data_IF_125112401295
#
_entry.id   IF_125112401295
#
_cell.length_a   1.000
_cell.length_b   1.000
_cell.length_c   1.000
_cell.angle_alpha   90.00
_cell.angle_beta   90.00
_cell.angle_gamma   90.00
#
_symmetry.space_group_name_H-M   'P 1'
#
loop_
_entity.id
_entity.type
_entity.pdbx_description
1 polymer ?
#
# COMPACT_ATOMS: atom_id res chain seq x y z
N UNK A 1 26.86 -6.08 -0.89
CA UNK A 1 25.54 -7.16 -1.05
C UNK A 1 25.35 -7.98 -0.05
N UNK A 2 25.44 -9.53 -0.10
CA UNK A 2 25.19 -10.03 0.90
C UNK A 2 25.19 -9.67 1.94
N UNK A 3 26.67 -9.45 2.33
CA UNK A 3 27.23 -9.27 3.26
C UNK A 3 25.67 -7.72 4.01
N UNK A 4 25.76 -6.89 3.38
CA UNK A 4 24.67 -5.59 3.42
C UNK A 4 23.59 -5.77 3.98
N UNK A 5 22.62 -7.10 3.36
CA UNK A 5 21.89 -7.86 3.73
C UNK A 5 21.72 -8.51 4.60
N UNK A 6 22.82 -9.46 5.00
CA UNK A 6 22.71 -10.04 6.77
C UNK A 6 22.97 -8.61 7.70
N UNK A 7 23.95 -7.78 7.59
CA UNK A 7 24.18 -6.57 8.52
C UNK A 7 22.61 -5.68 8.28
N UNK A 8 21.41 -5.90 7.86
CA UNK A 8 20.34 -5.23 7.73
C UNK A 8 19.81 -4.62 7.17
N UNK A 9 21.61 -3.93 6.46
CA UNK A 9 21.19 -2.38 5.70
C UNK A 9 21.15 -2.84 4.56
N UNK A 10 20.80 -4.03 3.89
CA UNK A 10 20.66 -3.88 2.16
C UNK A 10 19.36 -3.46 1.47
N UNK A 11 20.09 -2.60 0.52
CA UNK A 11 18.62 -2.26 -0.41
C UNK A 11 17.99 -3.50 -0.75
N UNK A 12 16.45 -3.17 -0.81
CA UNK A 12 15.38 -3.81 -0.92
C UNK A 12 15.67 -4.70 -2.88
N UNK A 13 16.43 -3.54 -3.85
CA UNK A 13 16.61 -3.91 -5.37
C UNK A 13 17.60 -4.94 -5.54
N UNK A 14 19.06 -5.18 -3.89
CA UNK A 14 20.01 -5.85 -3.97
C UNK A 14 19.16 -7.71 -4.29
N UNK A 15 18.00 -8.19 -3.42
CA UNK A 15 17.35 -9.54 -3.69
C UNK A 15 17.63 -9.80 -5.61
N UNK A 16 17.04 -8.92 -6.05
CA UNK A 16 16.69 -9.16 -7.28
C UNK A 16 17.92 -9.01 -8.27
N UNK A 17 19.27 -8.16 -7.92
CA UNK A 17 20.50 -8.37 -8.40
C UNK A 17 21.16 -9.27 -8.20
N UNK A 18 20.81 -9.86 -7.11
CA UNK A 18 22.11 -11.60 -6.80
C UNK A 18 21.06 -12.32 -7.50
N UNK A 19 19.61 -11.98 -7.69
CA UNK A 19 18.94 -13.24 -8.58
C UNK A 19 19.29 -13.32 -10.26
N UNK A 20 19.35 -11.27 -10.72
CA UNK A 20 20.04 -11.31 -12.04
C UNK A 20 21.43 -12.06 -12.94
N UNK A 21 22.56 -11.28 -11.26
CA UNK A 21 23.66 -11.97 -11.12
C UNK A 21 23.98 -13.59 -11.45
N UNK A 22 23.46 -14.19 -10.35
CA UNK A 22 23.21 -15.30 -10.89
C UNK A 22 22.56 -16.48 -11.81
N UNK A 23 21.15 -16.00 -12.19
CA UNK A 23 20.79 -16.72 -12.95
C UNK A 23 21.35 -16.37 -14.91
N UNK A 24 21.92 -15.01 -14.68
CA UNK A 24 21.87 -14.63 -15.94
C UNK A 24 23.21 -13.93 -16.59
N UNK A 25 23.67 -13.27 -15.76
CA UNK A 25 25.43 -12.60 -15.71
C UNK A 25 26.33 -14.02 -15.68
N UNK A 26 26.65 -14.60 -14.90
CA UNK A 26 27.41 -15.48 -14.32
C UNK A 26 27.28 -16.88 -15.72
N UNK A 27 26.03 -17.43 -15.83
CA UNK A 27 26.25 -18.31 -16.74
C UNK A 27 26.27 -17.58 -18.79
N UNK A 28 26.22 -16.43 -18.27
CA UNK A 28 26.66 -15.81 -19.90
C UNK A 28 27.92 -15.76 -20.39
N UNK A 29 28.84 -14.93 -19.26
CA UNK A 29 30.26 -14.32 -18.87
C UNK A 29 31.02 -15.39 -18.60
N UNK A 30 30.89 -16.96 -17.44
CA UNK A 30 31.70 -17.57 -17.30
C UNK A 30 32.52 -17.51 -16.42
N UNK A 31 33.66 -17.87 -17.52
CA UNK A 31 35.49 -17.04 -17.05
C UNK A 31 35.93 -16.03 -18.14
N UNK A 32 35.30 -14.87 -18.84
CA UNK A 32 35.42 -14.17 -19.38
C UNK A 32 35.97 -13.19 -18.60
N UNK A 33 37.36 -12.43 -19.22
CA UNK A 33 37.84 -11.57 -18.45
C UNK A 33 36.84 -10.16 -18.28
N UNK A 34 36.75 -9.50 -17.03
CA UNK A 34 35.86 -7.86 -17.11
C UNK A 34 36.09 -7.28 -18.04
N UNK A 35 37.57 -7.14 -18.40
CA UNK A 35 37.81 -6.27 -19.45
C UNK A 35 37.69 -6.64 -20.70
N UNK A 36 37.17 -7.48 -21.28
CA UNK A 36 36.68 -8.06 -22.02
C UNK A 36 35.32 -7.98 -22.37
N UNK A 37 34.58 -7.60 -21.48
CA UNK A 37 33.23 -7.95 -21.55
C UNK A 37 32.93 -6.09 -22.55
N UNK A 38 32.66 -5.84 -24.01
CA UNK A 38 32.14 -5.33 -24.70
C UNK A 38 30.85 -5.38 -25.03
N UNK A 39 30.89 -4.51 -26.59
CA UNK A 39 29.22 -4.57 -27.18
C UNK A 39 28.77 -6.24 -27.56
N UNK A 40 29.99 -7.01 -27.98
CA UNK A 40 29.69 -7.82 -28.72
C UNK A 40 29.08 -9.01 -27.52
N UNK A 41 30.01 -9.12 -26.12
CA UNK A 41 29.95 -9.71 -24.72
C UNK A 41 27.82 -9.44 -24.38
N UNK A 42 27.64 -7.95 -24.61
CA UNK A 42 26.48 -7.63 -24.14
C UNK A 42 25.15 -7.80 -24.95
N UNK A 43 25.55 -8.33 -26.50
CA UNK A 43 24.62 -8.96 -27.53
C UNK A 43 24.14 -9.90 -26.71
N UNK A 44 25.63 -10.83 -26.71
CA UNK A 44 25.17 -12.13 -25.77
C UNK A 44 24.90 -12.68 -25.04
N UNK A 45 24.48 -11.20 -23.69
CA UNK A 45 23.58 -11.50 -22.86
C UNK A 45 22.54 -11.02 -23.06
N UNK A 46 22.21 -10.50 -24.01
CA UNK A 46 20.55 -10.26 -24.37
C UNK A 46 19.98 -11.68 -25.56
N UNK A 47 21.07 -12.21 -25.95
CA UNK A 47 20.43 -13.55 -26.53
C UNK A 47 20.22 -14.58 -25.79
N UNK A 48 21.14 -14.65 -24.65
CA UNK A 48 20.82 -15.91 -23.52
C UNK A 48 20.14 -15.35 -22.19
N UNK A 49 19.54 -13.83 -22.44
CA UNK A 49 18.79 -13.55 -21.22
C UNK A 49 16.97 -13.93 -21.95
N UNK A 50 16.95 -13.61 -23.22
CA UNK A 50 15.79 -14.10 -23.99
C UNK A 50 15.77 -15.25 -24.30
N UNK A 51 16.17 -16.17 -24.25
CA UNK A 51 16.43 -17.72 -24.52
C UNK A 51 15.75 -18.59 -22.83
N UNK A 52 16.45 -18.18 -22.09
CA UNK A 52 16.23 -18.08 -20.31
C UNK A 52 14.90 -17.68 -19.89
N UNK A 53 13.97 -16.39 -20.40
CA UNK A 53 12.93 -15.58 -20.23
C UNK A 53 11.87 -16.41 -21.36
N UNK A 54 12.07 -17.08 -22.48
CA UNK A 54 11.57 -17.50 -23.16
C UNK A 54 10.55 -16.75 -23.97
N UNK A 55 11.02 -15.50 -23.97
CA UNK A 55 10.42 -14.34 -24.03
C UNK A 55 11.35 -13.07 -24.49
N UNK A 56 11.07 -12.38 -25.14
CA UNK A 56 11.64 -10.24 -24.89
C UNK A 56 11.80 -10.11 -23.99
N UNK A 57 13.41 -9.54 -23.11
CA UNK A 57 13.30 -9.00 -21.68
C UNK A 57 12.59 -7.27 -21.98
N UNK A 58 11.71 -7.16 -20.92
CA UNK A 58 11.23 -5.42 -20.94
C UNK A 58 12.52 -4.57 -20.93
N UNK A 59 12.15 -3.50 -21.17
CA UNK A 59 12.99 -2.21 -21.13
C UNK A 59 13.79 -2.18 -19.24
N UNK A 60 12.42 -2.54 -18.72
CA UNK A 60 12.80 -2.16 -16.93
C UNK A 60 13.68 -3.56 -16.73
N UNK A 61 13.60 -4.72 -17.26
CA UNK A 61 14.20 -5.65 -16.74
C UNK A 61 15.90 -5.85 -16.99
N UNK A 62 15.88 -4.85 -18.50
CA UNK A 62 17.17 -5.03 -18.70
C UNK A 62 17.98 -4.04 -17.80
N UNK A 63 17.33 -2.75 -17.33
CA UNK A 63 17.65 -1.75 -16.94
C UNK A 63 17.92 -2.41 -15.38
N UNK A 64 17.28 -2.99 -14.64
CA UNK A 64 17.62 -3.47 -13.46
C UNK A 64 18.81 -4.50 -13.86
N UNK A 65 19.26 -5.56 -14.55
CA UNK A 65 19.96 -6.15 -14.83
C UNK A 65 21.36 -5.40 -14.88
N UNK A 66 21.25 -4.22 -16.17
CA UNK A 66 22.54 -3.62 -16.24
C UNK A 66 22.87 -2.31 -14.27
N UNK A 67 21.67 -2.50 -13.90
CA UNK A 67 22.26 -2.23 -12.48
C UNK A 67 23.16 -3.13 -11.70
N UNK A 68 22.54 -3.92 -11.81
CA UNK A 68 23.37 -5.07 -11.20
C UNK A 68 24.85 -5.55 -11.80
N UNK A 69 25.08 -5.75 -13.22
CA UNK A 69 26.11 -5.68 -13.80
C UNK A 69 26.99 -4.23 -13.35
N UNK A 70 25.95 -2.94 -13.50
CA UNK A 70 27.63 -1.80 -12.77
C UNK A 70 28.34 -1.87 -11.61
N UNK A 71 26.97 -3.00 -10.56
CA UNK A 71 27.65 -3.30 -9.26
C UNK A 71 28.65 -4.10 -9.21
N UNK A 72 28.87 -4.97 -10.23
CA UNK A 72 29.59 -6.22 -10.59
C UNK A 72 31.24 -5.10 -10.91
N UNK A 73 30.61 -4.26 -12.09
CA UNK A 73 31.92 -3.05 -12.40
C UNK A 73 32.57 -2.06 -11.40
N UNK A 74 31.52 -1.39 -10.70
CA UNK A 74 31.94 -0.85 -9.44
C UNK A 74 33.08 -1.62 -8.60
N UNK A 75 32.97 -2.80 -8.22
CA UNK A 75 33.36 -3.51 -7.54
C UNK A 75 35.03 -3.86 -8.20
N UNK A 76 34.76 -4.04 -9.53
CA UNK A 76 36.13 -4.47 -10.20
C UNK A 76 37.02 -3.40 -10.26
N UNK A 77 36.36 -2.06 -10.54
CA UNK A 77 37.34 -0.77 -10.58
C UNK A 77 37.59 -0.53 -9.11
N UNK A 78 37.37 -0.79 -7.76
CA UNK A 78 37.60 -1.17 -6.16
C UNK A 78 39.39 -1.93 -6.60
N UNK A 79 38.48 -2.95 -6.60
CA UNK A 79 39.60 -3.68 -6.78
C UNK A 79 40.95 -3.66 -8.20
N UNK A 80 40.94 -3.10 -8.59
CA UNK A 80 42.07 -2.52 -9.86
C UNK A 80 41.78 -3.86 -10.94
N UNK A 81 41.00 -3.97 -11.46
CA UNK A 81 40.68 -5.26 -12.50
C UNK A 81 39.93 -4.25 -13.73
N UNK A 82 39.70 -3.32 -13.71
CA UNK A 82 38.75 -2.43 -14.21
C UNK A 82 39.25 -0.92 -14.18
N UNK A 83 39.56 -0.04 -15.15
CA UNK A 83 39.43 1.48 -14.92
C UNK A 83 38.24 1.89 -15.56
N UNK A 84 37.53 2.74 -14.54
CA UNK A 84 36.32 3.51 -15.30
C UNK A 84 36.62 4.34 -16.95
N UNK A 85 37.28 4.35 -17.16
CA UNK A 85 37.46 4.77 -19.03
C UNK A 85 36.77 3.46 -19.74
N UNK A 86 37.77 2.19 -19.29
CA UNK A 86 37.36 1.00 -20.29
C UNK A 86 35.82 0.39 -19.78
N UNK A 87 35.03 1.23 -18.74
CA UNK A 87 33.77 0.52 -18.07
C UNK A 87 32.91 0.68 -19.98
N UNK A 88 32.48 -0.42 -20.34
CA UNK A 88 30.93 -0.52 -21.26
C UNK A 88 30.10 0.33 -21.12
N UNK A 89 29.42 1.26 -21.62
CA UNK A 89 28.28 1.98 -22.02
C UNK A 89 26.80 0.61 -22.04
N UNK A 90 25.98 0.68 -21.07
CA UNK A 90 24.89 -0.35 -20.94
C UNK A 90 23.68 0.58 -21.35
N UNK A 91 23.08 0.43 -22.46
CA UNK A 91 21.92 0.68 -22.82
C UNK A 91 20.58 0.32 -22.41
N UNK A 92 19.59 -0.04 -21.88
CA UNK A 92 18.56 -0.07 -21.64
C UNK A 92 17.19 -0.26 -22.77
N UNK A 93 17.78 -1.08 -23.93
CA UNK A 93 17.09 -1.41 -25.28
C UNK A 93 16.11 -2.65 -25.05
N UNK A 94 15.04 -2.81 -24.82
CA UNK A 94 13.93 -3.64 -24.58
C UNK A 94 12.46 -3.09 -24.95
N UNK A 95 11.78 -4.30 -25.04
CA UNK A 95 10.34 -4.07 -25.42
C UNK A 95 9.47 -2.94 -24.29
N UNK A 96 8.89 -2.22 -24.81
CA UNK A 96 8.09 -1.14 -23.99
C UNK A 96 6.96 -1.65 -23.80
N UNK A 97 6.53 -1.80 -22.60
CA UNK A 97 5.63 -2.28 -21.92
C UNK A 97 4.23 -1.98 -22.12
N UNK A 98 3.26 -1.95 -22.49
CA UNK A 98 2.21 -1.77 -22.54
C UNK A 98 1.47 -1.27 -21.53
N UNK A 99 0.84 -0.15 -21.34
CA UNK A 99 -0.26 0.19 -20.18
C UNK A 99 -0.85 -0.43 -19.80
N UNK A 100 -1.02 -0.78 -18.25
CA UNK A 100 -2.26 -1.20 -17.72
C UNK A 100 -3.48 -0.72 -17.70
N UNK A 101 -4.57 -1.35 -18.34
CA UNK A 101 -5.97 -0.70 -18.10
C UNK A 101 -6.13 0.46 -16.58
N UNK A 102 -6.47 0.92 -17.11
CA UNK A 102 -7.13 1.87 -15.61
C UNK A 102 -8.69 1.55 -15.32
N UNK A 103 -9.26 1.51 -14.16
CA UNK A 103 -10.73 1.47 -13.40
C UNK A 103 -11.32 2.36 -14.33
N UNK A 104 -12.60 2.53 -14.92
CA UNK A 104 -13.06 3.41 -15.40
C UNK A 104 -14.19 3.94 -14.17
N UNK A 105 -15.00 4.88 -13.77
CA UNK A 105 -15.54 5.17 -13.07
C UNK A 105 -17.10 4.47 -12.63
N UNK A 106 -17.27 3.61 -13.95
CA UNK A 106 -18.49 2.93 -14.09
C UNK A 106 -17.99 1.72 -13.62
N UNK A 107 -17.12 0.93 -13.85
CA UNK A 107 -16.01 -0.60 -13.76
C UNK A 107 -15.99 -0.26 -11.67
N UNK A 108 -15.18 0.61 -11.16
CA UNK A 108 -15.34 1.43 -9.91
C UNK A 108 -16.88 0.89 -8.97
N UNK A 109 -17.87 2.32 -10.18
CA UNK A 109 -19.14 1.80 -8.91
C UNK A 109 -19.91 0.49 -9.16
N UNK A 110 -19.77 -0.34 -10.34
CA UNK A 110 -19.96 -1.79 -10.28
C UNK A 110 -19.18 -2.24 -9.07
N UNK A 111 -17.64 -2.45 -9.11
CA UNK A 111 -17.32 -3.16 -8.20
C UNK A 111 -17.73 -3.17 -7.20
N UNK A 112 -18.17 -1.87 -6.45
CA UNK A 112 -18.38 -0.99 -4.70
C UNK A 112 -19.80 -2.04 -4.88
N UNK A 113 -21.00 -1.83 -5.49
CA UNK A 113 -22.06 -2.49 -5.50
C UNK A 113 -22.00 -4.18 -5.38
N UNK A 114 -20.80 -4.65 -6.16
CA UNK A 114 -20.99 -6.31 -6.20
C UNK A 114 -19.98 -6.88 -4.93
N UNK A 115 -19.31 -5.80 -4.55
CA UNK A 115 -19.13 -6.33 -3.07
C UNK A 115 -19.67 -6.74 -2.21
N UNK A 116 -21.08 -6.07 -1.61
CA UNK A 116 -21.51 -6.46 -0.73
C UNK A 116 -22.56 -7.71 -1.08
N UNK A 117 -23.02 -8.10 -2.29
CA UNK A 117 -23.53 -9.36 -2.65
C UNK A 117 -22.27 -10.79 -2.38
N UNK A 118 -20.86 -10.39 -2.50
CA UNK A 118 -19.98 -11.24 -3.05
C UNK A 118 -19.58 -11.55 -1.10
N UNK A 119 -19.82 -10.63 -0.03
CA UNK A 119 -19.57 -10.33 0.63
C UNK A 119 -20.72 -11.77 1.40
N UNK A 120 -21.93 -11.07 1.32
CA UNK A 120 -23.11 -12.33 1.76
C UNK A 120 -23.20 -13.48 1.23
N UNK A 121 -22.42 -14.04 0.33
CA UNK A 121 -22.00 -15.36 -0.85
C UNK A 121 -21.49 -16.00 0.16
N UNK A 122 -20.83 -15.60 1.05
CA UNK A 122 -19.96 -16.50 2.31
C UNK A 122 -20.61 -17.02 3.09
N UNK A 123 -19.91 -18.71 2.74
CA UNK A 123 -20.20 -19.72 3.82
C UNK A 123 -19.81 -19.87 4.93
N UNK A 124 -18.33 -19.80 4.86
CA UNK A 124 -17.33 -19.90 6.21
C UNK A 124 -17.09 -18.65 6.73
N UNK A 125 -17.10 -18.27 8.06
CA UNK A 125 -16.53 -17.35 9.03
C UNK A 125 -15.43 -17.10 8.34
N UNK A 126 -14.50 -17.76 8.50
CA UNK A 126 -12.98 -17.32 7.93
C UNK A 126 -13.09 -16.37 6.79
N UNK A 127 -13.92 -17.18 5.14
CA UNK A 127 -13.94 -16.18 4.41
C UNK A 127 -14.57 -15.20 4.31
N UNK A 128 -15.97 -14.61 5.07
CA UNK A 128 -16.63 -13.96 5.31
C UNK A 128 -15.62 -12.87 5.77
N UNK A 129 -15.02 -12.90 6.92
CA UNK A 129 -14.12 -12.20 7.29
C UNK A 129 -12.96 -11.37 6.90
N UNK A 130 -12.46 -12.60 5.88
CA UNK A 130 -11.52 -11.67 4.60
C UNK A 130 -12.10 -11.33 3.53
N UNK A 131 -13.55 -11.50 3.06
CA UNK A 131 -13.99 -10.53 2.21
C UNK A 131 -14.81 -9.52 2.46
N UNK A 132 -15.36 -9.39 3.85
CA UNK A 132 -15.05 -8.19 4.82
C UNK A 132 -13.89 -7.09 5.01
N UNK A 133 -12.73 -7.84 5.36
CA UNK A 133 -11.36 -7.16 5.47
C UNK A 133 -10.83 -6.36 4.11
N UNK A 134 -11.12 -7.11 3.00
CA UNK A 134 -10.51 -7.00 1.42
C UNK A 134 -11.57 -5.92 0.97
N UNK A 135 -12.92 -6.16 1.41
CA UNK A 135 -13.77 -4.52 0.55
C UNK A 135 -13.64 -3.60 1.66
N UNK A 136 -13.72 -3.54 2.61
CA UNK A 136 -12.31 -1.71 3.60
C UNK A 136 -11.45 -1.46 2.97
N UNK A 137 -10.38 -2.82 2.36
CA UNK A 137 -9.07 -2.51 2.21
C UNK A 137 -9.31 -1.76 0.56
N UNK A 138 -10.25 -2.22 0.03
CA UNK A 138 -10.51 -1.66 -1.16
C UNK A 138 -11.05 -0.03 -1.22
N UNK A 139 -11.75 0.13 -0.17
CA UNK A 139 -12.20 1.50 -0.16
C UNK A 139 -11.52 1.96 0.51
N UNK A 140 -10.79 2.16 1.48
CA UNK A 140 -9.08 2.52 1.74
C UNK A 140 -8.57 2.98 0.51
N UNK A 141 -8.32 1.99 -0.45
CA UNK A 141 -7.00 2.26 -1.43
C UNK A 141 -7.96 3.73 -2.18
N UNK A 142 -8.97 2.95 -2.53
CA UNK A 142 -9.88 4.14 -3.51
C UNK A 142 -9.85 5.54 -2.80
N UNK A 143 -10.24 5.90 -1.81
CA UNK A 143 -10.06 6.73 -1.24
C UNK A 143 -9.12 7.77 -0.59
N UNK A 144 -8.03 6.93 -0.59
CA UNK A 144 -6.57 7.47 -0.50
C UNK A 144 -5.19 7.56 -1.19
N UNK A 145 -5.31 6.49 -2.25
CA UNK A 145 -4.36 6.53 -3.40
C UNK A 145 -3.18 5.76 -2.36
N UNK A 146 -3.34 5.13 -1.22
CA UNK A 146 -2.08 4.38 -0.53
C UNK A 146 -1.73 3.35 -1.11
N UNK A 147 -0.36 3.10 -1.35
CA UNK A 147 0.15 2.08 -2.42
C UNK A 147 -0.56 0.96 -1.71
N UNK A 148 -0.88 -0.32 -2.36
CA UNK A 148 -1.64 -1.36 -1.86
C UNK A 148 -0.19 -2.37 -1.48
N UNK A 149 -0.51 -3.15 -0.09
CA UNK A 149 0.42 -3.85 0.30
C UNK A 149 1.21 -2.96 1.55
N UNK A 150 2.53 -2.71 2.04
CA UNK A 150 3.25 -2.05 3.00
C UNK A 150 2.95 -1.08 3.76
N UNK A 151 2.09 0.01 3.19
CA UNK A 151 1.83 0.96 3.18
C UNK A 151 0.31 0.99 4.36
N UNK A 152 -0.52 0.53 3.64
CA UNK A 152 -1.37 -0.21 4.50
C UNK A 152 -1.65 -1.30 5.04
N UNK A 153 -0.51 -2.35 5.11
CA UNK A 153 -0.86 -3.34 5.96
C UNK A 153 -0.06 -3.64 6.93
N UNK A 154 0.98 -2.41 7.45
CA UNK A 154 1.57 -2.41 8.28
C UNK A 154 1.06 -0.87 9.19
N UNK A 155 -0.08 -0.20 8.75
CA UNK A 155 -0.74 0.77 9.19
C UNK A 155 -1.13 0.38 10.65
N UNK A 156 -1.23 0.95 11.70
CA UNK A 156 -1.66 1.28 13.09
C UNK A 156 -2.75 1.86 13.42
N UNK A 157 -3.14 1.55 14.32
CA UNK A 157 -4.53 2.66 14.53
C UNK A 157 -3.75 4.03 15.81
N UNK A 158 -2.76 4.08 15.88
CA UNK A 158 -2.11 5.20 16.61
C UNK A 158 -1.38 6.22 15.29
N UNK A 159 -1.33 5.66 14.17
CA UNK A 159 -0.57 6.59 13.19
C UNK A 159 -2.02 7.32 12.63
N UNK A 160 -2.91 6.94 13.12
CA UNK A 160 -4.35 7.78 12.58
C UNK A 160 -4.78 9.04 13.78
N UNK A 161 -4.85 9.66 12.85
CA UNK A 161 -5.86 11.00 13.58
C UNK A 161 -7.11 11.47 13.03
N UNK A 162 -8.05 11.60 13.73
CA UNK A 162 -9.53 12.25 13.34
C UNK A 162 -9.78 13.66 13.40
N UNK A 163 -10.04 14.42 12.70
CA UNK A 163 -10.37 15.62 12.61
C UNK A 163 -11.44 15.83 11.73
N UNK A 164 -12.19 16.84 12.28
CA UNK A 164 -13.42 17.21 11.98
C UNK A 164 -13.31 19.07 11.41
N UNK A 165 -13.32 19.44 10.06
CA UNK A 165 -12.96 20.94 10.30
C UNK A 165 -14.32 21.96 11.01
N UNK A 166 -14.05 23.04 11.51
CA UNK A 166 -15.49 23.34 11.67
C UNK A 166 -15.55 24.25 10.93
N UNK A 167 -16.80 24.15 10.31
CA UNK A 167 -17.42 25.81 9.66
C UNK A 167 -16.59 26.94 10.43
N UNK A 168 -16.10 27.80 9.78
CA UNK A 168 -16.01 29.16 9.54
C UNK A 168 -16.35 30.09 8.53
N UNK A 169 -17.36 30.90 8.77
CA UNK A 169 -17.88 31.79 8.99
C UNK A 169 -18.18 32.42 9.62
N UNK A 170 -17.81 32.83 11.10
CA UNK A 170 -18.57 34.25 11.79
C UNK A 170 -19.30 35.22 11.11
N UNK A 171 -20.20 35.08 10.81
CA UNK A 171 -21.00 36.30 10.27
C UNK A 171 -21.30 36.39 12.29
N UNK A 172 -20.91 37.72 12.05
CA UNK A 172 -21.43 38.30 13.72
C UNK A 172 -23.11 38.58 13.96
N UNK A 173 -23.72 37.99 15.01
CA UNK A 173 -24.49 37.96 15.37
C UNK A 173 -24.57 37.44 16.67
N UNK A 174 -24.22 37.87 18.13
CA UNK A 174 -23.84 37.64 19.18
C UNK A 174 -25.94 36.96 19.59
N UNK A 175 -25.88 35.69 19.69
CA UNK A 175 -26.70 35.12 20.96
C UNK A 175 -26.44 34.46 22.19
N UNK A 176 -26.02 35.30 23.02
CA UNK A 176 -25.53 34.61 24.55
C UNK A 176 -26.25 33.78 25.27
N UNK A 177 -24.80 32.31 25.31
CA UNK A 177 -25.19 31.26 25.99
C UNK A 177 -25.35 31.41 27.36
N UNK A 178 -26.97 32.03 27.76
CA UNK A 178 -27.37 32.02 29.16
C UNK A 178 -28.76 31.48 29.05
N UNK A 179 -28.94 30.24 28.68
CA UNK A 179 -30.05 29.66 29.12
C UNK A 179 -29.75 28.22 29.06
N UNK A 180 -29.56 27.27 29.59
CA UNK A 180 -30.38 26.10 29.94
C UNK A 180 -29.28 25.13 31.29
N UNK A 181 -29.95 25.34 32.36
CA UNK A 181 -29.21 24.63 33.55
C UNK A 181 -28.20 22.88 33.65
N UNK A 182 -27.83 22.62 34.49
CA UNK A 182 -27.56 21.53 34.71
C UNK A 182 -28.72 20.61 34.72
N UNK A 183 -28.87 19.77 34.26
CA UNK A 183 -29.50 18.64 34.64
C UNK A 183 -29.45 17.11 33.78
N UNK A 184 -28.59 16.14 34.25
CA UNK A 184 -28.87 14.51 33.66
C UNK A 184 -28.79 14.39 32.42
N UNK A 185 -28.09 13.40 31.89
CA UNK A 185 -28.03 12.49 30.99
C UNK A 185 -28.99 11.44 31.15
N UNK A 186 -29.46 11.21 30.66
CA UNK A 186 -30.72 10.20 30.52
C UNK A 186 -30.50 9.36 28.93
N UNK A 187 -30.54 8.02 28.87
CA UNK A 187 -29.94 7.22 27.77
C UNK A 187 -31.31 7.70 27.00
N UNK A 188 -30.69 7.72 25.22
CA UNK A 188 -31.77 8.29 23.91
C UNK A 188 -32.17 7.05 23.69
N UNK A 189 -33.07 7.31 22.95
CA UNK A 189 -34.11 6.25 22.39
C UNK A 189 -33.58 5.60 21.06
N UNK A 190 -34.42 4.43 20.06
CA UNK A 190 -34.30 4.25 18.83
C UNK A 190 -34.35 5.29 17.72
N UNK A 191 -35.32 6.50 17.94
CA UNK A 191 -35.59 7.08 17.19
C UNK A 191 -34.70 8.16 16.94
N UNK A 192 -33.94 9.00 17.94
CA UNK A 192 -32.69 9.64 17.89
C UNK A 192 -31.24 9.08 17.57
N UNK A 193 -31.15 7.75 17.59
CA UNK A 193 -30.34 7.18 16.97
C UNK A 193 -29.99 6.99 15.59
N UNK A 194 -31.28 7.18 15.06
CA UNK A 194 -31.57 7.09 13.48
C UNK A 194 -31.43 8.92 12.83
N UNK A 195 -31.89 9.95 13.65
CA UNK A 195 -32.33 11.21 13.37
C UNK A 195 -30.15 11.31 13.50
N UNK A 196 -29.80 10.79 14.62
CA UNK A 196 -28.10 11.17 14.47
C UNK A 196 -27.60 10.77 13.17
N UNK A 197 -27.74 9.86 12.81
CA UNK A 197 -27.35 9.41 11.42
C UNK A 197 -27.61 10.37 10.40
N UNK A 198 -28.36 10.06 10.22
CA UNK A 198 -28.67 11.85 8.95
C UNK A 198 -27.88 12.97 9.03
N UNK A 199 -27.94 13.11 10.21
CA UNK A 199 -26.84 14.76 10.76
C UNK A 199 -25.80 14.52 10.08
N UNK A 200 -24.87 13.06 10.17
CA UNK A 200 -23.87 12.81 9.54
C UNK A 200 -23.65 13.12 8.43
N UNK A 201 -24.38 13.86 7.74
CA UNK A 201 -24.29 14.72 5.89
C UNK A 201 -23.97 15.44 5.84
N UNK A 202 -23.39 16.50 7.04
CA UNK A 202 -22.66 17.94 6.66
C UNK A 202 -21.30 17.87 7.75
N UNK A 203 -20.56 17.19 8.34
CA UNK A 203 -19.62 16.94 9.06
C UNK A 203 -18.34 16.77 7.69
N UNK A 204 -17.50 18.36 7.65
CA UNK A 204 -16.14 17.22 7.05
C UNK A 204 -15.42 17.39 7.95
N UNK A 205 -15.78 15.49 7.68
CA UNK A 205 -14.56 15.37 8.92
C UNK A 205 -13.57 14.62 7.61
N UNK A 206 -12.42 14.36 8.34
CA UNK A 206 -11.10 13.48 7.74
C UNK A 206 -9.99 12.92 8.68
N UNK A 207 -9.53 12.38 8.07
CA UNK A 207 -8.30 11.10 8.81
C UNK A 207 -6.76 11.38 8.22
N UNK A 208 -5.86 11.99 9.17
CA UNK A 208 -5.06 12.24 8.60
C UNK A 208 -4.18 11.42 9.07
N UNK A 209 -3.32 10.29 8.18
CA UNK A 209 -2.82 8.84 7.88
C UNK A 209 -1.40 8.97 7.94
N UNK A 210 -0.65 8.86 8.62
CA UNK A 210 0.96 8.69 8.71
C UNK A 210 1.46 6.80 8.69
N UNK A 211 1.77 7.16 6.71
CA UNK A 211 1.98 5.46 6.97
C UNK A 211 3.67 5.82 6.45
N UNK A 212 4.12 4.48 5.90
CA UNK A 212 5.84 4.24 5.48
C UNK A 212 5.84 3.14 4.74
N UNK A 213 6.39 3.39 3.51
CA UNK A 213 6.58 2.10 2.70
C UNK A 213 7.92 2.82 1.88
N UNK A 214 7.97 1.75 0.68
CA UNK A 214 9.13 1.83 0.06
C UNK A 214 9.93 3.35 -0.32
N UNK A 215 9.18 4.45 -0.43
CA UNK A 215 9.33 5.52 -0.56
C UNK A 215 9.65 6.62 0.50
N UNK A 216 9.77 6.24 1.73
CA UNK A 216 9.60 7.12 2.78
C UNK A 216 8.32 7.12 3.73
N UNK A 217 8.33 7.86 4.53
CA UNK A 217 7.04 8.31 5.23
C UNK A 217 6.20 9.36 4.45
N UNK A 218 5.30 9.34 4.39
CA UNK A 218 4.35 10.66 3.76
C UNK A 218 2.66 10.75 4.88
N UNK A 219 2.34 12.03 5.06
CA UNK A 219 0.82 11.67 5.61
C UNK A 219 -0.22 12.12 4.31
N UNK A 220 -0.83 11.04 4.56
CA UNK A 220 -2.34 10.49 3.52
C UNK A 220 -3.71 11.54 4.39
N UNK A 221 -4.40 12.08 3.65
CA UNK A 221 -5.73 12.45 4.18
C UNK A 221 -6.63 11.33 3.52
N UNK A 222 -7.66 11.00 4.54
CA UNK A 222 -8.83 10.12 3.96
C UNK A 222 -9.97 10.48 4.50
N UNK A 223 -11.02 10.41 3.77
CA UNK A 223 -12.26 11.13 3.70
C UNK A 223 -13.44 9.95 4.55
N UNK A 224 -14.96 10.14 3.47
CA UNK A 224 -15.88 9.51 4.31
C UNK A 224 -15.79 8.28 3.85
N UNK A 225 -15.21 7.78 2.49
CA UNK A 225 -15.53 5.95 2.84
C UNK A 225 -14.18 5.51 3.18
N UNK A 226 -12.92 6.11 3.74
CA UNK A 226 -11.96 5.35 4.57
C UNK A 226 -12.49 5.59 6.04
N UNK A 227 -13.31 7.00 6.33
CA UNK A 227 -13.97 6.73 7.75
C UNK A 227 -15.09 5.63 8.23
N UNK A 228 -15.94 5.47 7.26
CA UNK A 228 -16.40 4.06 7.05
C UNK A 228 -15.89 2.68 7.15
N UNK A 229 -14.86 2.59 6.62
CA UNK A 229 -14.16 1.34 6.39
C UNK A 229 -13.29 1.14 7.44
N UNK A 230 -12.47 2.00 7.88
CA UNK A 230 -12.23 2.16 9.53
C UNK A 230 -13.05 1.61 10.41
N UNK A 231 -14.17 2.40 10.43
CA UNK A 231 -15.27 2.18 11.31
C UNK A 231 -15.70 0.55 11.60
N UNK A 232 -15.95 0.54 10.49
CA UNK A 232 -16.30 -1.24 9.99
C UNK A 232 -15.27 -2.49 10.48
N UNK A 233 -14.20 -1.78 10.45
CA UNK A 233 -12.95 -2.79 11.07
C UNK A 233 -12.88 -2.63 12.60
N UNK A 234 -12.97 -1.09 13.21
CA UNK A 234 -13.03 -1.35 14.53
C UNK A 234 -13.75 -1.69 15.43
N UNK A 235 -15.51 -2.17 14.93
CA UNK A 235 -16.56 -2.77 15.07
C UNK A 235 -16.25 -4.59 15.62
N UNK A 236 -15.67 -5.00 14.17
CA UNK A 236 -15.00 -6.31 14.37
C UNK A 236 -14.16 -6.95 14.76
N UNK A 237 -13.62 -5.56 15.33
CA UNK A 237 -12.17 -6.48 16.23
C UNK A 237 -12.09 -5.58 17.56
N UNK A 238 -12.67 -4.55 18.14
CA UNK A 238 -12.68 -3.90 19.11
C UNK A 238 -13.77 -3.78 19.92
N UNK A 239 -13.99 -4.18 21.03
CA UNK A 239 -15.09 -3.79 22.41
C UNK A 239 -15.00 -1.90 22.16
N UNK A 240 -15.80 -1.80 22.53
CA UNK A 240 -16.01 -0.32 22.19
C UNK A 240 -17.61 0.50 21.24
N UNK A 241 -17.44 1.90 21.45
CA UNK A 241 -18.14 2.58 20.65
C UNK A 241 -17.46 4.16 20.75
N UNK A 242 -17.62 4.19 19.80
CA UNK A 242 -16.90 6.15 19.58
C UNK A 242 -18.32 6.74 19.59
N UNK A 243 -18.17 7.70 19.92
CA UNK A 243 -18.87 8.79 20.20
C UNK A 243 -19.17 9.43 18.40
N UNK A 244 -20.63 9.64 18.11
CA UNK A 244 -21.31 10.69 17.63
C UNK A 244 -20.43 11.35 16.45
N UNK A 245 -20.19 11.90 17.24
CA UNK A 245 -18.89 12.98 16.39
C UNK A 245 -17.51 12.67 15.83
N UNK A 246 -17.08 11.74 16.71
CA UNK A 246 -15.83 10.78 16.90
C UNK A 246 -15.70 9.43 16.73
N UNK A 247 -16.13 8.70 15.68
CA UNK A 247 -16.77 7.33 15.79
C UNK A 247 -15.54 6.09 16.19
N UNK A 248 -14.19 6.65 15.70
CA UNK A 248 -13.22 6.26 16.13
C UNK A 248 -11.98 6.60 17.30
N UNK A 249 -12.76 7.36 18.09
CA UNK A 249 -12.12 7.58 19.14
C UNK A 249 -11.92 6.39 20.18
N UNK A 250 -12.68 5.51 20.13
CA UNK A 250 -12.11 4.38 20.86
C UNK A 250 -11.17 3.43 20.68
N UNK A 251 -10.41 3.63 19.54
CA UNK A 251 -9.64 2.80 18.70
C UNK A 251 -8.37 3.38 18.62
N UNK A 252 -8.64 4.87 17.71
CA UNK A 252 -7.46 6.26 17.64
C UNK A 252 -6.84 6.91 18.87
N UNK A 253 -6.16 5.56 19.26
CA UNK A 253 -5.40 6.29 20.54
C UNK A 253 -3.71 5.92 20.57
N UNK A 254 -2.87 6.83 21.19
CA UNK A 254 -1.62 6.52 21.21
C UNK A 254 -1.37 5.33 21.93
N UNK A 255 -1.57 4.70 23.07
CA UNK A 255 -1.11 3.21 22.73
C UNK A 255 -1.57 2.33 22.50
N UNK A 256 -2.44 2.26 21.23
CA UNK A 256 -3.40 0.99 20.67
C UNK A 256 -2.47 0.90 18.73
N UNK A 257 -1.45 -0.03 19.48
CA UNK A 257 -0.43 -0.17 18.40
C UNK A 257 -0.85 -1.67 17.85
N UNK A 258 -2.32 -2.00 18.00
CA UNK A 258 -2.38 -3.00 16.55
C UNK A 258 -2.93 -2.39 15.15
N UNK A 259 -2.49 -3.32 14.70
CA UNK A 259 -2.76 -2.88 12.80
C UNK A 259 -4.08 -3.44 12.52
N UNK A 260 -3.85 -2.09 11.37
CA UNK A 260 -5.74 -1.75 10.71
C UNK A 260 -6.36 -2.73 10.20
N UNK A 261 -5.40 -2.92 8.86
CA UNK A 261 -5.71 -4.66 8.24
C UNK A 261 -5.53 -5.67 8.41
N UNK A 262 -6.21 -6.29 9.69
CA UNK A 262 -5.96 -7.39 10.22
C UNK A 262 -7.54 -8.04 10.41
N UNK A 263 -7.66 -9.69 10.83
CA UNK A 263 -8.59 -10.16 11.24
C UNK A 263 -8.59 -10.11 12.65
N UNK A 264 -9.86 -10.25 13.24
CA UNK A 264 -10.26 -10.56 14.67
C UNK A 264 -9.06 -10.96 15.78
N UNK A 265 -8.36 -12.20 14.96
CA UNK A 265 -7.26 -12.65 15.89
C UNK A 265 -6.05 -12.34 15.79
N UNK A 266 -6.08 -11.02 14.67
CA UNK A 266 -4.87 -10.12 14.60
C UNK A 266 -4.04 -10.40 13.57
N UNK A 267 -4.29 -11.75 12.96
CA UNK A 267 -3.49 -12.15 11.48
C UNK A 267 -3.64 -11.10 10.22
N UNK A 268 -2.18 -11.20 9.81
CA UNK A 268 -2.40 -10.47 8.20
C UNK A 268 -3.24 -11.47 7.18
N UNK A 269 -3.93 -10.88 6.27
CA UNK A 269 -4.21 -11.37 5.23
C UNK A 269 -3.29 -11.67 4.13
N UNK A 270 -2.99 -12.97 3.76
CA UNK A 270 -2.18 -13.64 2.71
C UNK A 270 -2.87 -13.63 1.49
N UNK A 271 -3.95 -13.43 1.21
CA UNK A 271 -4.65 -13.71 -0.46
C UNK A 271 -5.41 -12.73 -0.91
N UNK A 272 -5.19 -11.43 -0.65
CA UNK A 272 -6.13 -10.41 -0.53
C UNK A 272 -5.85 -10.66 -2.59
N UNK A 273 -5.13 -10.77 -3.35
CA UNK A 273 -4.73 -10.59 -4.62
C UNK A 273 -5.61 -11.63 -4.89
N UNK A 274 -5.43 -12.97 -4.80
CA UNK A 274 -6.67 -13.91 -4.56
C UNK A 274 -7.91 -13.79 -4.72
N UNK A 275 -8.22 -13.09 -3.62
CA UNK A 275 -9.40 -12.99 -3.19
C UNK A 275 -10.13 -11.77 -3.91
N UNK A 276 -9.71 -11.20 -4.57
CA UNK A 276 -9.99 -10.05 -5.57
C UNK A 276 -10.11 -10.86 -6.90
N UNK A 277 -9.43 -11.70 -7.29
CA UNK A 277 -9.55 -12.15 -8.53
C UNK A 277 -11.32 -13.30 -8.47
N UNK A 278 -11.80 -13.30 -7.02
CA UNK A 278 -13.04 -13.93 -7.08
C UNK A 278 -13.79 -13.34 -7.03
N UNK A 279 -14.08 -11.78 -6.81
CA UNK A 279 -14.74 -10.58 -6.79
C UNK A 279 -15.03 -10.02 -7.97
N UNK A 280 -13.79 -10.40 -8.85
CA UNK A 280 -14.52 -10.11 -10.11
C UNK A 280 -15.12 -11.04 -10.99
#
# INVERSE_FOLDING_TARGET
MNDEIALGNGKNSYSEYIQAINLYLIPTFKHQKITSIDEQALQELNAKRAAIMQKAPTRSTIASHNAALNKVFDEAVIRGFLTSSNRPPLKAVGVTRKRRPDFSLEEINLLLEGIEEWIAAATKEKSLELRQLLGDYIELLLDTGARPGVELMQLKWNQIKYHIAPETEKTSDAYTAAELGEEGVDALSSDEYDNAQKQQHDINAHLEINVSGKTGRRTIIANKRSIKALTRIARRNFSGKGRVLHPLSHVIRADNEHYVIRTKTGIEPTSFAKLFDSLL
#
